data_IF_337539462887
#
_entry.id   IF_337539462887
#
_cell.length_a   1.000
_cell.length_b   1.000
_cell.length_c   1.000
_cell.angle_alpha   90.00
_cell.angle_beta   90.00
_cell.angle_gamma   90.00
#
_symmetry.space_group_name_H-M   'P 1'
#
loop_
_entity.id
_entity.type
_entity.pdbx_description
1 polymer ?
#
# COMPACT_ATOMS: atom_id res chain seq x y z
N UNK A 1 -7.84 12.22 -11.30
CA UNK A 1 -7.78 11.17 -11.41
C UNK A 1 -6.23 11.11 -10.69
N UNK A 2 -5.66 9.98 -9.97
CA UNK A 2 -4.20 10.11 -9.57
C UNK A 2 -3.62 8.78 -9.98
N UNK A 3 -2.35 8.68 -10.15
CA UNK A 3 -1.56 7.77 -10.68
C UNK A 3 -1.10 7.28 -9.91
N UNK A 4 -1.18 5.65 -9.50
CA UNK A 4 -0.42 4.62 -8.89
C UNK A 4 0.65 3.77 -9.08
N UNK A 5 1.20 3.89 -8.41
CA UNK A 5 2.89 3.12 -9.25
C UNK A 5 3.40 2.31 -7.80
N UNK A 6 3.84 1.23 -8.40
CA UNK A 6 4.61 0.27 -7.27
C UNK A 6 5.85 1.11 -7.41
N UNK A 7 6.49 0.72 -6.10
CA UNK A 7 8.02 0.54 -5.80
C UNK A 7 8.92 -0.36 -6.82
N UNK A 8 10.17 -0.14 -7.31
CA UNK A 8 10.76 0.00 -8.61
C UNK A 8 11.88 -0.01 -7.55
N UNK A 9 13.25 -1.61 -7.61
CA UNK A 9 14.48 -0.96 -7.71
C UNK A 9 14.86 -2.21 -7.97
N UNK A 10 16.31 -1.74 -8.77
CA UNK A 10 17.20 -3.20 -9.44
C UNK A 10 16.18 -4.10 -9.92
N UNK A 11 14.93 -3.26 -10.59
CA UNK A 11 14.49 -4.61 -11.88
C UNK A 11 13.42 -5.28 -10.62
N UNK A 12 13.32 -5.16 -9.54
CA UNK A 12 12.65 -5.92 -8.84
C UNK A 12 10.67 -5.28 -8.05
N UNK A 13 9.97 -5.42 -8.15
CA UNK A 13 8.72 -5.12 -7.50
C UNK A 13 8.26 -5.83 -6.70
N UNK A 14 8.47 -5.50 -5.55
CA UNK A 14 8.00 -6.46 -4.25
C UNK A 14 6.71 -6.14 -3.66
N UNK A 15 6.27 -4.96 -4.70
CA UNK A 15 4.52 -5.01 -3.93
C UNK A 15 4.08 -6.09 -4.89
N UNK A 16 4.19 -6.02 -6.28
CA UNK A 16 3.79 -6.88 -7.32
C UNK A 16 3.76 -8.38 -6.88
N UNK A 17 5.42 -8.51 -6.56
CA UNK A 17 5.21 -10.40 -6.08
C UNK A 17 4.73 -10.24 -4.74
N UNK A 18 4.10 -9.48 -4.13
CA UNK A 18 3.29 -9.52 -2.63
C UNK A 18 1.92 -10.19 -3.31
N UNK A 19 1.67 -9.62 -4.04
CA UNK A 19 -0.06 -9.66 -4.70
C UNK A 19 0.07 -10.72 -5.74
N UNK A 20 0.91 -10.97 -5.78
CA UNK A 20 0.78 -12.13 -7.07
C UNK A 20 0.83 -13.79 -6.27
N UNK A 21 0.81 -13.69 -4.81
CA UNK A 21 1.03 -14.90 -3.95
C UNK A 21 -0.22 -14.87 -3.29
N UNK A 22 -0.81 -13.69 -3.46
CA UNK A 22 -2.48 -14.02 -2.68
C UNK A 22 -3.24 -14.72 -3.91
N UNK A 23 -4.52 -15.18 -2.99
CA UNK A 23 -5.34 -15.70 -3.75
C UNK A 23 -6.35 -15.07 -4.80
N UNK A 24 -7.38 -15.63 -5.43
CA UNK A 24 -7.53 -14.45 -6.37
C UNK A 24 -8.91 -13.44 -5.89
N UNK A 25 -9.47 -14.46 -4.68
CA UNK A 25 -10.10 -13.22 -4.34
C UNK A 25 -9.77 -11.99 -3.36
N UNK A 26 -8.72 -12.38 -3.04
CA UNK A 26 -7.85 -11.10 -1.93
C UNK A 26 -7.17 -10.67 -2.94
N UNK A 27 -7.06 -10.69 -4.24
CA UNK A 27 -6.07 -10.07 -5.20
C UNK A 27 -7.07 -8.79 -5.99
N UNK A 28 -8.32 -9.43 -6.15
CA UNK A 28 -9.37 -8.46 -6.99
C UNK A 28 -9.89 -7.40 -5.49
N UNK A 29 -10.01 -7.86 -4.75
CA UNK A 29 -9.91 -6.44 -3.18
C UNK A 29 -8.73 -5.98 -3.48
N UNK A 30 -7.61 -6.62 -3.26
CA UNK A 30 -6.56 -5.27 -3.61
C UNK A 30 -6.33 -4.33 -4.91
N UNK A 31 -6.86 -5.04 -5.81
CA UNK A 31 -6.84 -4.17 -7.27
C UNK A 31 -8.05 -3.19 -6.90
N UNK A 32 -9.05 -3.21 -6.42
CA UNK A 32 -10.51 -2.65 -5.94
C UNK A 32 -9.77 -0.95 -5.51
N UNK A 33 -9.43 -1.69 -3.99
CA UNK A 33 -8.63 -0.63 -3.36
C UNK A 33 -7.90 0.56 -3.88
N UNK A 34 -6.71 -0.17 -4.70
CA UNK A 34 -6.02 0.26 -5.54
C UNK A 34 -6.55 1.66 -6.31
N UNK A 35 -7.86 0.91 -6.87
CA UNK A 35 -8.71 1.92 -8.18
C UNK A 35 -9.27 2.91 -7.22
N UNK A 36 -9.87 2.23 -6.01
CA UNK A 36 -10.46 3.63 -5.10
C UNK A 36 -9.32 4.89 -4.72
N UNK A 37 -8.00 4.25 -4.70
CA UNK A 37 -6.79 5.30 -4.34
C UNK A 37 -6.94 6.15 -5.68
N UNK A 38 -6.59 5.83 -7.15
CA UNK A 38 -6.80 6.25 -8.14
C UNK A 38 -7.61 6.86 -8.28
N UNK A 39 -8.65 6.73 -7.73
CA UNK A 39 -10.31 7.83 -8.44
C UNK A 39 -9.87 8.75 -6.98
N UNK A 40 -10.10 8.51 -5.70
CA UNK A 40 -10.17 9.35 -4.89
C UNK A 40 -9.25 9.82 -4.20
N UNK A 41 -7.94 9.73 -4.08
CA UNK A 41 -6.65 9.85 -3.40
C UNK A 41 -7.02 9.55 -2.07
N UNK A 42 -6.24 10.62 -1.49
CA UNK A 42 -6.56 10.62 0.08
C UNK A 42 -7.85 11.25 0.63
N UNK A 43 -8.97 11.88 -0.31
CA UNK A 43 -10.31 12.01 0.02
C UNK A 43 -11.06 10.86 0.10
N UNK A 44 -10.72 9.50 -0.49
CA UNK A 44 -11.11 8.05 0.56
C UNK A 44 -11.30 8.05 1.66
N UNK A 45 -10.29 8.50 2.17
CA UNK A 45 -10.26 8.68 4.22
C UNK A 45 -10.34 7.48 4.72
N UNK A 46 -11.00 8.21 5.82
CA UNK A 46 -10.94 6.96 6.66
C UNK A 46 -11.91 6.01 6.95
N UNK A 47 -12.39 4.36 6.68
CA UNK A 47 -11.35 3.40 7.52
C UNK A 47 -10.34 3.33 6.09
N UNK A 48 -10.63 3.46 4.74
CA UNK A 48 -9.82 2.58 3.92
C UNK A 48 -8.06 3.42 4.07
N UNK A 49 -7.87 4.64 4.55
CA UNK A 49 -6.52 5.04 4.01
C UNK A 49 -6.85 5.72 5.67
N UNK A 50 -5.37 5.42 6.56
CA UNK A 50 -5.05 5.84 7.47
C UNK A 50 -3.23 6.60 7.62
N UNK A 51 -2.97 7.47 7.70
CA UNK A 51 -1.86 7.99 8.02
C UNK A 51 -1.21 7.44 9.05
N UNK A 52 0.20 6.83 9.19
CA UNK A 52 0.61 6.24 10.13
C UNK A 52 1.90 6.50 10.66
N UNK A 53 2.40 7.71 9.97
CA UNK A 53 3.86 8.29 9.88
C UNK A 53 3.65 10.00 9.60
N UNK A 54 4.71 10.27 9.44
CA UNK A 54 4.72 11.89 8.60
C UNK A 54 4.40 11.91 7.01
N UNK A 55 5.03 11.17 6.43
CA UNK A 55 4.88 10.80 5.26
C UNK A 55 4.25 9.79 4.75
N UNK A 56 3.98 8.88 5.50
CA UNK A 56 3.30 7.09 4.84
C UNK A 56 2.21 7.31 5.45
N UNK A 57 1.57 6.47 4.49
CA UNK A 57 -0.85 5.77 5.00
C UNK A 57 -0.43 4.62 4.53
N UNK A 58 -1.35 4.28 4.98
CA UNK A 58 -1.76 3.04 5.34
C UNK A 58 -2.90 2.73 4.37
N UNK A 59 -3.07 1.70 3.05
CA UNK A 59 -4.63 1.55 2.52
C UNK A 59 -4.29 0.24 2.79
N UNK A 60 -5.92 -0.15 3.37
CA UNK A 60 -6.74 -1.00 4.48
C UNK A 60 -7.57 -2.01 3.41
N UNK A 61 -7.03 -3.16 3.31
CA UNK A 61 -7.91 -3.96 2.43
C UNK A 61 -8.56 -4.95 3.44
N UNK A 62 -9.92 -4.62 3.74
CA UNK A 62 -10.35 -5.96 4.26
C UNK A 62 -10.79 -6.91 3.44
N UNK A 63 -11.12 -8.23 4.30
CA UNK A 63 -11.77 -9.56 3.59
C UNK A 63 -11.39 -10.56 4.90
N UNK A 64 -10.89 -11.80 3.90
CA UNK A 64 -10.78 -12.76 4.87
C UNK A 64 -9.66 -12.85 5.34
N UNK A 65 -8.55 -12.34 4.25
CA UNK A 65 -7.01 -11.94 4.85
C UNK A 65 -7.37 -9.98 4.66
N UNK A 66 -6.61 -9.97 5.86
CA UNK A 66 -6.53 -8.54 6.37
C UNK A 66 -4.85 -7.95 5.73
N UNK A 67 -5.05 -7.18 4.53
CA UNK A 67 -3.97 -6.69 3.40
C UNK A 67 -3.62 -4.92 3.62
N UNK A 68 -2.67 -4.94 4.30
CA UNK A 68 -2.49 -3.57 4.47
C UNK A 68 -0.92 -2.70 3.22
N UNK A 69 -1.01 -1.67 2.38
CA UNK A 69 -0.46 -1.73 1.52
C UNK A 69 0.50 0.15 2.22
N UNK A 70 1.52 0.20 2.46
CA UNK A 70 1.91 1.22 2.97
C UNK A 70 2.60 2.03 1.74
N UNK A 71 2.55 3.38 1.59
CA UNK A 71 2.18 4.37 0.15
C UNK A 71 2.97 5.33 1.02
N UNK A 72 2.73 6.58 -0.15
CA UNK A 72 3.54 8.06 -0.43
C UNK A 72 3.12 8.71 -0.93
N UNK A 73 2.68 9.92 -0.81
CA UNK A 73 2.13 10.70 -1.93
C UNK A 73 3.26 11.54 -2.23
N UNK A 74 3.43 11.75 -3.51
CA UNK A 74 4.73 12.34 -3.95
C UNK A 74 4.49 13.00 -5.40
N UNK A 75 4.11 14.99 -5.47
CA UNK A 75 3.27 15.23 -6.76
C UNK A 75 2.48 14.53 -7.75
N UNK A 76 1.35 14.25 -7.17
CA UNK A 76 0.36 13.78 -7.66
C UNK A 76 0.22 12.24 -7.90
N UNK A 77 1.42 11.31 -7.67
CA UNK A 77 1.33 10.22 -7.87
C UNK A 77 1.65 9.52 -6.22
N UNK A 78 0.94 8.24 -6.30
CA UNK A 78 0.99 7.85 -4.88
C UNK A 78 1.53 6.31 -5.17
N UNK A 79 2.81 6.40 -4.57
CA UNK A 79 3.64 5.03 -4.55
C UNK A 79 3.59 4.01 -3.46
N UNK A 80 3.09 3.00 -4.13
CA UNK A 80 3.28 2.04 -3.18
C UNK A 80 4.51 1.38 -2.83
N UNK A 81 4.87 1.49 -1.63
CA UNK A 81 6.02 1.00 -1.07
C UNK A 81 6.88 -0.32 -0.36
N UNK A 82 5.09 -1.08 0.08
CA UNK A 82 5.38 -2.15 1.15
C UNK A 82 4.01 -2.96 1.20
N UNK A 83 3.69 -3.77 0.91
CA UNK A 83 2.38 -4.50 1.05
C UNK A 83 2.69 -6.34 1.96
N UNK A 84 1.57 -6.31 2.82
CA UNK A 84 1.64 -7.50 3.98
C UNK A 84 0.42 -8.01 4.34
N UNK A 85 0.40 -8.92 4.65
CA UNK A 85 -1.04 -9.35 5.78
C UNK A 85 -0.80 -8.67 7.12
N UNK A 86 -2.18 -7.83 7.38
CA UNK A 86 -1.85 -7.73 9.20
C UNK A 86 -2.38 -8.76 10.01
N UNK A 87 -1.71 -9.37 10.57
CA UNK A 87 -2.07 -10.24 11.80
C UNK A 87 -2.12 -9.85 13.17
N UNK A 88 -2.12 -8.27 13.68
CA UNK A 88 -1.75 -7.58 14.76
C UNK A 88 -2.70 -6.67 14.52
N UNK A 89 -3.20 -6.35 15.42
CA UNK A 89 -3.71 -5.08 16.01
C UNK A 89 -3.02 -3.97 15.48
N UNK A 90 -1.42 -3.72 15.99
CA UNK A 90 -0.55 -2.76 15.58
C UNK A 90 0.11 -2.98 14.71
N UNK A 91 0.65 -1.67 14.04
CA UNK A 91 1.66 -1.72 12.69
C UNK A 91 2.93 -2.09 13.28
N UNK A 92 3.28 -3.30 12.54
CA UNK A 92 4.68 -3.97 12.86
C UNK A 92 6.14 -3.05 12.90
N UNK A 93 6.69 -3.03 13.02
CA UNK A 93 7.64 -2.11 13.47
C UNK A 93 8.77 -2.35 11.79
N UNK A 94 8.77 -3.69 11.39
CA UNK A 94 9.29 -4.19 10.68
C UNK A 94 8.88 -3.87 9.08
N UNK A 95 7.68 -3.44 8.69
CA UNK A 95 6.95 -2.92 8.09
C UNK A 95 7.05 -2.00 7.79
N UNK A 96 7.28 -0.92 9.14
CA UNK A 96 7.23 0.50 8.77
C UNK A 96 8.68 0.88 8.41
N UNK A 97 9.96 0.41 8.67
CA UNK A 97 10.97 0.06 8.45
C UNK A 97 11.42 -0.18 7.04
N UNK A 98 10.58 -1.33 6.60
CA UNK A 98 11.17 -1.69 5.10
C UNK A 98 10.19 -0.10 4.22
N UNK A 99 9.11 0.41 4.74
CA UNK A 99 8.35 1.32 3.74
C UNK A 99 9.33 2.59 3.87
N UNK A 100 10.48 3.34 5.25
CA UNK A 100 10.92 4.45 4.99
C UNK A 100 12.23 3.94 4.32
N UNK A 101 12.86 2.37 4.41
CA UNK A 101 14.22 2.53 3.36
C UNK A 101 13.60 3.27 2.22
N UNK A 102 12.34 2.28 1.40
CA UNK A 102 12.37 2.37 -0.16
C UNK A 102 11.83 3.75 0.12
N UNK A 103 10.67 4.39 0.78
CA UNK A 103 10.96 5.95 0.58
C UNK A 103 12.02 6.76 0.15
N UNK A 104 13.40 6.24 0.72
CA UNK A 104 14.43 7.00 0.06
C UNK A 104 14.98 6.84 -1.32
N UNK A 105 14.50 6.16 -2.10
CA UNK A 105 13.94 6.14 -3.26
C UNK A 105 13.69 6.58 -4.20
N UNK A 106 12.83 7.33 -3.48
CA UNK A 106 11.48 8.48 -4.07
C UNK A 106 11.81 9.46 -4.52
#
# INVERSE_FOLDING_TARGET
MYKVLFFENNNRQPVEDFLSRLDHVTIAKCLKAINVLENYGLSAGYPFIKKVSKKIFELRVKGRNEIRFLFVYKKGVFYLLHGFKKKRQKLLLKDMKIAQQRLTFI
#
